data_IF_040156134748
#
_entry.id   IF_040156134748
#
_cell.length_a   1.000
_cell.length_b   1.000
_cell.length_c   1.000
_cell.angle_alpha   90.00
_cell.angle_beta   90.00
_cell.angle_gamma   90.00
#
_symmetry.space_group_name_H-M   'P 1'
#
loop_
_entity.id
_entity.type
_entity.pdbx_description
1 polymer ?
#
# COMPACT_ATOMS: atom_id res chain seq x y z
N UNK A 1 34.65 43.65 -7.28
CA UNK A 1 33.08 43.40 -7.47
C UNK A 1 32.36 44.30 -6.48
N UNK A 2 32.57 45.31 -5.92
CA UNK A 2 31.85 46.12 -4.86
C UNK A 2 30.76 46.59 -5.32
N UNK A 3 30.74 47.31 -6.89
CA UNK A 3 29.83 48.13 -6.98
C UNK A 3 28.58 47.29 -7.84
N UNK A 4 28.54 46.13 -8.45
CA UNK A 4 27.74 45.25 -8.66
C UNK A 4 26.62 44.75 -7.20
N UNK A 5 27.38 44.20 -6.18
CA UNK A 5 27.14 43.74 -5.13
C UNK A 5 26.11 44.81 -4.49
N UNK A 6 26.79 46.56 -4.72
CA UNK A 6 25.82 47.71 -4.41
C UNK A 6 24.64 48.03 -4.95
N UNK A 7 24.44 47.82 -6.38
CA UNK A 7 23.42 47.78 -7.71
C UNK A 7 22.43 46.94 -7.33
N UNK A 8 22.83 45.59 -7.00
CA UNK A 8 22.14 44.70 -6.74
C UNK A 8 20.57 44.68 -6.33
N UNK A 9 20.11 45.93 -5.25
CA UNK A 9 18.53 45.93 -4.77
C UNK A 9 17.96 46.73 -6.02
N UNK A 10 18.55 47.02 -7.06
CA UNK A 10 17.77 47.49 -8.57
C UNK A 10 16.69 47.03 -9.15
N UNK A 11 17.01 45.70 -9.27
CA UNK A 11 16.40 44.70 -10.07
C UNK A 11 15.38 43.57 -9.28
N UNK A 12 15.70 43.88 -7.91
CA UNK A 12 14.91 43.03 -6.85
C UNK A 12 13.79 42.65 -7.23
N UNK A 13 12.32 43.53 -7.34
CA UNK A 13 11.26 43.32 -7.53
C UNK A 13 11.02 42.53 -8.63
N UNK A 14 11.71 42.93 -9.90
CA UNK A 14 11.64 42.23 -11.10
C UNK A 14 12.14 40.66 -10.82
N UNK A 15 13.03 40.21 -10.37
CA UNK A 15 13.68 38.93 -9.85
C UNK A 15 12.62 38.55 -9.06
N UNK A 16 11.83 38.42 -7.75
CA UNK A 16 11.36 38.29 -7.26
C UNK A 16 10.08 37.46 -8.16
N UNK A 17 9.30 38.71 -8.58
CA UNK A 17 8.65 38.10 -9.96
C UNK A 17 8.80 37.10 -10.68
N UNK A 18 9.67 37.58 -11.46
CA UNK A 18 10.33 35.94 -12.09
C UNK A 18 10.28 34.69 -11.44
N UNK A 19 10.70 34.70 -10.14
CA UNK A 19 11.18 33.36 -9.37
C UNK A 19 9.94 32.90 -9.14
N UNK A 20 9.02 33.84 -8.56
CA UNK A 20 7.28 33.49 -8.05
C UNK A 20 6.57 32.85 -9.33
N UNK A 21 6.61 33.39 -10.32
CA UNK A 21 6.49 32.79 -11.70
C UNK A 21 7.20 31.41 -11.96
N UNK A 22 8.12 31.59 -11.84
CA UNK A 22 8.90 30.15 -12.00
C UNK A 22 8.33 28.97 -10.45
N UNK A 23 8.22 29.39 -9.30
CA UNK A 23 7.92 28.47 -8.72
C UNK A 23 6.07 27.90 -8.92
N UNK A 24 5.66 28.85 -9.39
CA UNK A 24 3.83 28.92 -10.03
C UNK A 24 4.31 27.51 -11.60
N UNK A 25 4.61 27.83 -12.20
CA UNK A 25 5.08 27.21 -13.33
C UNK A 25 5.74 25.68 -13.23
N UNK A 26 6.61 25.29 -12.32
CA UNK A 26 7.30 24.26 -11.29
C UNK A 26 6.05 23.55 -10.52
N UNK A 27 5.10 24.20 -9.46
CA UNK A 27 4.34 23.37 -8.85
C UNK A 27 2.82 22.71 -10.16
N UNK A 28 2.84 23.83 -10.88
CA UNK A 28 1.73 23.25 -12.34
C UNK A 28 2.28 21.82 -12.72
N UNK A 29 3.38 21.95 -13.20
CA UNK A 29 3.93 20.75 -13.97
C UNK A 29 3.95 19.55 -12.85
N UNK A 30 4.53 19.97 -11.43
CA UNK A 30 4.19 18.51 -10.61
C UNK A 30 2.91 18.37 -10.57
N UNK A 31 2.17 19.24 -10.28
CA UNK A 31 0.39 18.96 -10.41
C UNK A 31 -0.53 17.83 -11.57
N UNK A 32 0.41 18.20 -12.51
CA UNK A 32 0.24 17.60 -13.93
C UNK A 32 0.65 16.30 -14.09
N UNK A 33 1.92 15.79 -13.11
CA UNK A 33 2.75 14.94 -13.01
C UNK A 33 2.13 14.03 -12.27
N UNK A 34 1.92 14.52 -10.81
CA UNK A 34 0.92 14.14 -9.58
C UNK A 34 -0.46 13.61 -9.76
N UNK A 35 -1.25 14.00 -10.91
CA UNK A 35 -2.39 13.84 -11.79
C UNK A 35 -1.65 13.24 -12.97
N UNK A 36 -0.89 11.95 -13.03
CA UNK A 36 -0.60 11.32 -14.27
C UNK A 36 -1.45 10.66 -14.54
N UNK A 37 -2.21 11.23 -15.87
CA UNK A 37 -3.11 9.96 -16.99
C UNK A 37 -3.23 8.71 -16.68
N UNK A 38 -4.73 8.97 -16.38
CA UNK A 38 -5.37 8.00 -16.38
C UNK A 38 -5.41 7.20 -18.22
N UNK A 39 -4.16 6.82 -18.55
CA UNK A 39 -3.27 6.46 -19.33
C UNK A 39 -2.98 5.24 -18.42
N UNK A 40 -4.23 4.42 -18.52
CA UNK A 40 -4.55 2.54 -18.03
C UNK A 40 -2.87 2.24 -18.07
N UNK A 41 -2.34 1.55 -17.03
CA UNK A 41 -1.22 0.69 -16.73
C UNK A 41 -0.86 -0.14 -18.23
N UNK A 42 -0.31 -0.04 -19.10
CA UNK A 42 -0.27 -0.85 -20.36
C UNK A 42 0.81 -1.93 -20.01
N UNK A 43 1.16 -2.03 -18.71
CA UNK A 43 2.09 -3.19 -18.62
C UNK A 43 1.21 -3.65 -17.03
N UNK A 44 0.43 -4.76 -17.66
CA UNK A 44 0.60 -5.79 -16.64
C UNK A 44 1.48 -7.03 -15.97
N UNK A 45 2.60 -6.84 -15.39
CA UNK A 45 3.44 -7.03 -15.06
C UNK A 45 3.03 -8.41 -15.12
N UNK A 46 4.06 -9.37 -16.19
CA UNK A 46 4.17 -10.75 -16.17
C UNK A 46 4.01 -11.47 -15.25
N UNK A 47 3.35 -11.76 -14.92
CA UNK A 47 3.21 -12.26 -13.17
C UNK A 47 3.65 -13.37 -12.75
N UNK A 48 4.91 -12.70 -11.76
CA UNK A 48 5.81 -13.88 -10.82
C UNK A 48 4.32 -14.18 -9.76
N UNK A 49 4.20 -15.44 -9.88
CA UNK A 49 3.19 -16.47 -9.26
C UNK A 49 3.13 -15.29 -7.63
N UNK A 50 1.54 -15.26 -7.47
CA UNK A 50 1.56 -14.21 -5.90
C UNK A 50 2.50 -15.50 -4.92
N UNK A 51 2.22 -16.77 -4.94
CA UNK A 51 3.00 -17.93 -4.39
C UNK A 51 4.53 -17.49 -4.22
N UNK A 52 5.08 -17.50 -5.14
CA UNK A 52 7.02 -17.17 -5.32
C UNK A 52 6.48 -15.62 -4.55
N UNK A 53 6.17 -15.10 -4.86
CA UNK A 53 6.59 -13.50 -4.20
C UNK A 53 6.43 -13.50 -2.25
N UNK A 54 5.33 -14.83 -2.01
CA UNK A 54 5.06 -14.43 -0.75
C UNK A 54 5.82 -15.60 -0.01
N UNK A 55 6.54 -16.90 -1.10
CA UNK A 55 7.68 -17.41 -0.18
C UNK A 55 8.83 -16.56 0.31
N UNK A 56 9.32 -15.58 -0.97
CA UNK A 56 10.56 -14.63 -0.96
C UNK A 56 10.28 -13.91 0.20
N UNK A 57 8.76 -13.41 0.21
CA UNK A 57 8.68 -12.06 1.80
C UNK A 57 8.67 -13.12 2.73
N UNK A 58 8.54 -14.42 3.05
CA UNK A 58 8.49 -15.31 4.40
C UNK A 58 9.77 -15.25 4.40
N UNK A 59 10.57 -15.75 3.52
CA UNK A 59 11.97 -16.21 3.66
C UNK A 59 12.99 -15.03 3.83
N UNK A 60 12.32 -13.64 3.40
CA UNK A 60 13.06 -12.44 4.12
C UNK A 60 13.54 -12.29 5.48
N UNK A 61 15.03 -12.13 5.58
CA UNK A 61 14.93 -12.27 7.29
C UNK A 61 14.79 -10.85 7.65
N UNK A 62 14.41 -9.93 7.02
CA UNK A 62 13.95 -8.78 7.88
C UNK A 62 12.32 -8.83 8.16
N UNK A 63 11.86 -8.82 7.11
CA UNK A 63 10.01 -8.95 7.02
C UNK A 63 9.61 -10.18 7.18
N UNK A 64 9.80 -11.33 7.25
CA UNK A 64 9.86 -12.85 7.59
C UNK A 64 9.17 -13.29 8.68
N UNK A 65 10.30 -12.22 9.82
CA UNK A 65 10.62 -12.52 11.27
C UNK A 65 9.25 -13.12 12.46
N UNK A 66 8.33 -12.25 12.08
CA UNK A 66 7.26 -12.03 12.41
C UNK A 66 6.27 -12.74 11.82
N UNK A 67 6.42 -13.57 10.99
CA UNK A 67 5.57 -14.60 9.90
C UNK A 67 6.15 -16.07 9.87
N UNK A 68 7.15 -15.92 9.82
CA UNK A 68 7.67 -17.51 10.66
C UNK A 68 8.01 -17.70 12.47
N UNK A 69 7.56 -16.70 13.01
CA UNK A 69 7.60 -16.66 14.71
C UNK A 69 6.08 -17.72 14.98
N UNK A 70 5.24 -16.80 13.85
CA UNK A 70 3.72 -17.48 14.15
C UNK A 70 3.37 -18.69 13.22
N UNK A 71 4.15 -19.14 12.29
CA UNK A 71 4.07 -20.78 11.84
C UNK A 71 5.24 -21.71 12.60
N UNK A 72 6.05 -20.88 13.25
CA UNK A 72 6.85 -21.86 14.57
C UNK A 72 6.29 -22.11 15.75
N UNK A 73 5.12 -21.02 16.09
CA UNK A 73 4.49 -21.27 17.33
C UNK A 73 3.24 -22.36 17.08
N UNK A 74 2.17 -21.97 16.48
CA UNK A 74 1.29 -22.66 15.75
C UNK A 74 1.28 -23.38 14.28
N UNK A 75 2.18 -24.87 14.40
CA UNK A 75 2.33 -25.15 12.91
C UNK A 75 0.98 -25.67 12.35
N UNK A 76 0.03 -25.83 13.35
CA UNK A 76 -1.71 -26.24 12.79
C UNK A 76 -2.49 -25.01 12.66
N UNK A 77 -2.25 -23.94 12.31
CA UNK A 77 -3.24 -22.95 11.93
C UNK A 77 -4.19 -23.83 10.48
N UNK A 78 -5.34 -24.53 10.86
CA UNK A 78 -5.87 -24.38 9.67
C UNK A 78 -6.88 -23.44 8.88
N UNK A 79 -5.45 -23.31 7.69
CA UNK A 79 -6.42 -22.79 6.58
C UNK A 79 -8.04 -22.99 7.20
N UNK A 80 -9.05 -21.71 7.17
CA UNK A 80 -10.32 -22.02 6.81
C UNK A 80 -10.42 -22.35 5.48
N UNK A 81 -10.07 -23.73 4.91
CA UNK A 81 -10.65 -23.98 3.38
C UNK A 81 -11.67 -24.80 4.25
N UNK A 82 -13.15 -24.19 3.57
CA UNK A 82 -14.49 -25.64 3.56
C UNK A 82 -14.83 -25.71 4.90
N UNK A 83 -15.36 -25.04 5.46
CA UNK A 83 -17.13 -25.33 6.71
C UNK A 83 -17.70 -26.60 5.76
N UNK A 84 -17.56 -27.61 6.08
CA UNK A 84 -18.63 -28.21 6.09
C UNK A 84 -19.70 -28.11 7.05
N UNK A 85 -20.98 -27.62 6.18
CA UNK A 85 -22.20 -27.26 7.62
C UNK A 85 -22.49 -28.53 7.96
N UNK A 86 -22.45 -28.81 9.39
CA UNK A 86 -22.73 -29.24 10.44
C UNK A 86 -24.07 -28.62 11.02
N UNK A 87 -25.32 -29.56 10.45
CA UNK A 87 -26.25 -29.45 11.05
C UNK A 87 -26.66 -29.86 12.77
N UNK A 88 -27.22 -28.61 13.23
CA UNK A 88 -27.13 -28.82 14.72
C UNK A 88 -28.33 -29.95 14.91
N UNK A 89 -28.21 -31.18 15.52
CA UNK A 89 -28.96 -32.21 16.04
C UNK A 89 -29.49 -31.59 17.44
N UNK A 90 -30.38 -30.71 17.73
CA UNK A 90 -31.27 -30.81 18.61
C UNK A 90 -32.96 -30.81 18.88
N UNK A 91 -33.20 -31.75 19.56
CA UNK A 91 -32.83 -31.80 21.13
C UNK A 91 -33.82 -33.29 21.48
N UNK A 92 -33.54 -34.00 22.31
CA UNK A 92 -34.03 -35.42 23.22
C UNK A 92 -34.63 -34.57 24.32
N UNK A 93 -36.20 -34.49 24.42
CA UNK A 93 -36.34 -34.93 25.82
C UNK A 93 -37.78 -35.54 25.88
N UNK A 94 -38.52 -35.79 26.69
CA UNK A 94 -38.57 -36.93 27.17
C UNK A 94 -40.22 -37.38 27.03
N UNK A 95 -40.11 -38.76 27.08
CA UNK A 95 -41.22 -39.88 28.28
C UNK A 95 -42.66 -39.29 28.35
N UNK A 96 -43.62 -39.51 28.41
CA UNK A 96 -44.69 -39.98 28.82
C UNK A 96 -45.88 -40.55 27.76
N UNK A 97 -46.48 -42.02 27.92
CA UNK A 97 -47.47 -41.99 27.65
C UNK A 97 -48.65 -42.41 29.20
N UNK A 98 -49.26 -42.62 29.17
CA UNK A 98 -50.70 -43.23 28.89
C UNK A 98 -52.01 -43.25 28.62
N UNK A 99 -52.60 -43.91 27.94
CA UNK A 99 -54.14 -44.29 28.37
C UNK A 99 -54.70 -44.60 26.80
#
# INVERSE_FOLDING_TARGET
MYFAKKHNKKGFKKMQANSAKAMSACAEAIRALVKPKEVKPKVIPKGVDHKITRLAYIAHPKFGKRICARIAKDPKAKTPASAPAQVPKAAQAPMKAPQ
#
